data_IF_647854891838
#
_entry.id   IF_647854891838
#
_cell.length_a   1.000
_cell.length_b   1.000
_cell.length_c   1.000
_cell.angle_alpha   90.00
_cell.angle_beta   90.00
_cell.angle_gamma   90.00
#
_symmetry.space_group_name_H-M   'P 1'
#
loop_
_entity.id
_entity.type
_entity.pdbx_description
1 polymer ?
#
# COMPACT_ATOMS: atom_id res chain seq x y z
N UNK A 1 -8.51 -2.82 25.76
CA UNK A 1 -9.07 -3.31 24.19
C UNK A 1 -9.37 -2.03 23.41
N UNK A 2 -9.91 -0.87 23.53
CA UNK A 2 -9.56 0.20 22.70
C UNK A 2 -8.30 0.35 21.75
N UNK A 3 -7.22 0.00 22.29
CA UNK A 3 -6.11 0.62 21.67
C UNK A 3 -5.62 -0.37 20.67
N UNK A 4 -6.69 -1.67 20.86
CA UNK A 4 -6.20 -3.11 19.95
C UNK A 4 -6.73 -2.64 18.83
N UNK A 5 -8.17 -2.34 18.96
CA UNK A 5 -8.67 -2.19 18.29
C UNK A 5 -8.49 -0.85 17.37
N UNK A 6 -8.55 -0.18 17.72
CA UNK A 6 -7.41 1.42 17.08
C UNK A 6 -6.66 1.23 15.91
N UNK A 7 -5.33 0.30 16.68
CA UNK A 7 -4.35 -0.24 15.55
C UNK A 7 -4.54 -1.32 14.66
N UNK A 8 -5.24 -1.93 14.76
CA UNK A 8 -5.57 -3.07 13.33
C UNK A 8 -6.94 -1.95 12.87
N UNK A 9 -7.55 -1.25 13.34
CA UNK A 9 -8.47 -0.22 12.69
C UNK A 9 -7.27 0.45 11.16
N UNK A 10 -6.30 1.03 12.05
CA UNK A 10 -5.34 2.10 10.92
C UNK A 10 -4.26 1.17 10.30
N UNK A 11 -4.37 -0.22 10.60
CA UNK A 11 -3.38 -1.02 9.76
C UNK A 11 -4.49 -1.60 8.01
N UNK A 12 -5.38 -1.91 8.93
CA UNK A 12 -6.22 -1.87 7.37
C UNK A 12 -6.55 -0.77 6.80
N UNK A 13 -6.82 0.31 7.19
CA UNK A 13 -6.29 1.93 6.38
C UNK A 13 -5.37 2.06 5.62
N UNK A 14 -4.71 1.58 6.07
CA UNK A 14 -2.81 1.92 4.97
C UNK A 14 -3.11 0.87 3.87
N UNK A 15 -3.14 -0.33 4.74
CA UNK A 15 -4.03 -1.64 3.41
C UNK A 15 -4.55 -1.16 2.36
N UNK A 16 -5.71 -0.59 2.80
CA UNK A 16 -6.56 -0.24 1.74
C UNK A 16 -6.30 1.06 1.14
N UNK A 17 -5.52 1.90 1.35
CA UNK A 17 -4.63 2.98 0.67
C UNK A 17 -3.47 2.49 -0.59
N UNK A 18 -2.88 1.09 0.21
CA UNK A 18 -2.00 1.12 -0.72
C UNK A 18 -3.14 0.24 -2.25
N UNK A 19 -4.26 -0.69 -1.69
CA UNK A 19 -4.51 -1.31 -2.80
C UNK A 19 -5.12 -0.12 -3.52
N UNK A 20 -5.64 0.86 -3.72
CA UNK A 20 -6.32 2.69 -4.21
C UNK A 20 -4.80 2.91 -5.24
N UNK A 21 -3.72 2.71 -4.72
CA UNK A 21 -2.56 3.24 -5.41
C UNK A 21 -2.13 2.43 -6.44
N UNK A 22 -2.12 0.97 -5.99
CA UNK A 22 -2.14 -0.07 -7.54
C UNK A 22 -3.23 -0.46 -8.12
N UNK A 23 -4.43 -0.09 -7.64
CA UNK A 23 -5.36 -0.09 -8.59
C UNK A 23 -5.30 1.06 -9.92
N UNK A 24 -4.95 2.63 -9.21
CA UNK A 24 -4.55 3.86 -10.35
C UNK A 24 -3.32 3.40 -11.07
N UNK A 25 -2.27 2.80 -10.62
CA UNK A 25 -1.33 2.13 -11.06
C UNK A 25 -1.42 1.18 -12.43
N UNK A 26 -2.45 0.13 -12.14
CA UNK A 26 -3.23 -0.62 -13.25
C UNK A 26 -3.34 0.32 -14.12
N UNK A 27 -4.69 1.32 -13.65
CA UNK A 27 -4.96 1.93 -14.85
C UNK A 27 -3.72 2.87 -15.91
N UNK A 28 -3.07 3.48 -15.12
CA UNK A 28 -2.04 3.81 -15.48
C UNK A 28 -0.86 3.30 -16.69
N UNK A 29 -0.92 2.02 -16.45
CA UNK A 29 -0.26 1.07 -17.09
C UNK A 29 -0.94 0.37 -18.74
N UNK A 30 -1.98 0.35 -18.63
CA UNK A 30 -3.24 0.29 -19.29
C UNK A 30 -3.24 1.25 -20.06
N UNK A 31 -3.53 2.43 -19.62
CA UNK A 31 -3.54 3.60 -20.92
C UNK A 31 -2.15 4.29 -21.19
N UNK A 32 -1.31 3.78 -20.65
CA UNK A 32 0.15 4.46 -21.33
C UNK A 32 1.13 3.38 -22.16
N UNK A 33 0.33 2.28 -22.10
CA UNK A 33 0.66 1.16 -22.81
C UNK A 33 2.45 1.40 -22.86
N UNK A 34 3.18 1.08 -23.98
CA UNK A 34 4.56 0.73 -23.94
C UNK A 34 5.11 2.07 -23.27
N UNK A 35 4.68 3.33 -23.11
CA UNK A 35 5.28 4.32 -22.22
C UNK A 35 4.91 4.28 -20.31
N UNK A 36 4.46 2.85 -20.39
CA UNK A 36 4.33 3.27 -18.61
C UNK A 36 5.10 3.08 -17.71
N UNK A 37 6.73 2.50 -18.14
CA UNK A 37 7.76 2.80 -17.79
C UNK A 37 8.10 4.14 -17.13
N UNK A 38 7.82 5.25 -18.12
CA UNK A 38 7.78 6.78 -17.57
C UNK A 38 7.40 7.10 -16.73
N UNK A 39 6.07 7.18 -17.77
CA UNK A 39 4.77 8.01 -17.06
C UNK A 39 4.14 7.57 -15.84
N UNK A 40 4.35 6.38 -15.26
CA UNK A 40 4.03 5.30 -14.22
C UNK A 40 5.31 4.89 -13.05
N UNK A 41 5.90 5.67 -13.47
CA UNK A 41 7.03 5.62 -12.63
C UNK A 41 6.70 5.67 -10.94
N UNK A 42 6.47 7.14 -10.86
CA UNK A 42 5.74 7.68 -9.39
C UNK A 42 4.83 7.04 -9.01
N UNK A 43 4.05 5.90 -10.05
CA UNK A 43 3.04 5.33 -8.59
C UNK A 43 3.14 4.17 -8.41
N UNK A 44 4.35 3.99 -9.02
CA UNK A 44 5.56 2.28 -8.72
C UNK A 44 5.86 2.43 -7.78
N UNK A 45 6.94 3.46 -7.57
CA UNK A 45 7.64 3.98 -6.47
C UNK A 45 7.32 3.75 -5.45
N UNK A 46 5.77 4.70 -5.61
CA UNK A 46 4.75 4.92 -4.23
C UNK A 46 4.17 3.41 -3.80
N UNK A 47 3.52 3.05 -5.06
CA UNK A 47 3.08 1.34 -4.00
C UNK A 47 4.20 0.85 -3.36
N UNK A 48 5.44 0.49 -4.10
CA UNK A 48 6.61 -0.60 -3.81
C UNK A 48 7.04 -0.14 -1.77
N UNK A 49 7.36 1.78 -1.80
CA UNK A 49 6.95 2.38 -0.75
C UNK A 49 6.11 2.05 0.42
N UNK A 50 4.65 1.85 -0.17
CA UNK A 50 3.82 1.47 0.48
C UNK A 50 4.00 0.68 1.47
N UNK A 51 4.49 -0.98 0.36
CA UNK A 51 4.22 -2.06 0.43
C UNK A 51 5.37 -2.55 1.72
N UNK A 52 6.01 -1.59 1.69
CA UNK A 52 7.37 -1.55 2.96
C UNK A 52 7.10 -1.04 4.29
N UNK A 53 5.85 -0.26 4.54
CA UNK A 53 5.53 0.17 5.68
C UNK A 53 3.92 -0.18 5.83
N UNK A 54 3.28 -0.59 4.88
CA UNK A 54 1.80 -0.77 5.24
C UNK A 54 1.62 -2.61 5.39
N UNK A 55 2.67 -3.01 5.65
CA UNK A 55 2.07 -4.52 6.07
C UNK A 55 1.43 -4.39 7.49
N UNK A 56 0.41 -5.45 7.46
CA UNK A 56 -0.25 -5.47 8.55
C UNK A 56 0.62 -6.14 9.43
N UNK A 57 0.74 -5.62 11.07
CA UNK A 57 2.30 -6.67 11.78
C UNK A 57 0.93 -6.40 12.93
N UNK A 58 1.36 -7.84 13.69
CA UNK A 58 0.28 -8.33 14.57
C UNK A 58 0.29 -7.14 15.94
N UNK A 59 -0.65 -6.69 16.58
CA UNK A 59 -0.70 -5.97 17.68
C UNK A 59 0.56 -6.98 18.61
N UNK A 60 0.79 -7.76 19.22
CA UNK A 60 1.75 -8.20 20.08
C UNK A 60 3.21 -8.24 19.26
N UNK A 61 3.78 -7.43 20.06
CA UNK A 61 5.63 -8.08 19.53
C UNK A 61 5.32 -8.91 20.24
N UNK A 62 6.42 -10.02 19.84
CA UNK A 62 6.93 -11.29 20.65
C UNK A 62 8.40 -10.88 20.13
N UNK A 63 9.10 -10.72 21.44
CA UNK A 63 10.41 -10.71 21.16
C UNK A 63 11.05 -11.74 21.15
N UNK A 64 11.78 -12.75 20.53
CA UNK A 64 12.01 -14.15 20.87
C UNK A 64 13.67 -13.60 21.24
#
# INVERSE_FOLDING_TARGET
IQGREDFIRESWVKTMEARLVRDELVKCQRYEGVNSLENCRWLSEKYIEMLHGNKVKGYKKIDV
#
